data_IF_630375161246
#
_entry.id   IF_630375161246
#
_cell.length_a   1.000
_cell.length_b   1.000
_cell.length_c   1.000
_cell.angle_alpha   90.00
_cell.angle_beta   90.00
_cell.angle_gamma   90.00
#
_symmetry.space_group_name_H-M   'P 1'
#
loop_
_entity.id
_entity.type
_entity.pdbx_description
1 polymer ?
#
# COMPACT_ATOMS: atom_id res chain seq x y z
N UNK A 1 -24.60 58.37 16.15
CA UNK A 1 -23.68 57.27 16.55
C UNK A 1 -24.72 56.20 17.15
N UNK A 2 -24.72 55.12 16.03
CA UNK A 2 -25.14 53.64 17.44
C UNK A 2 -26.70 53.94 17.17
N UNK A 3 -27.59 53.48 16.44
CA UNK A 3 -28.94 52.78 16.69
C UNK A 3 -28.92 51.51 16.16
N UNK A 4 -29.45 50.61 17.23
CA UNK A 4 -29.81 49.13 16.83
C UNK A 4 -31.62 48.95 17.36
N UNK A 5 -31.57 47.79 16.94
CA UNK A 5 -32.86 47.05 16.82
C UNK A 5 -34.27 47.92 15.94
N UNK A 6 -35.00 46.65 15.71
CA UNK A 6 -35.32 45.56 16.22
C UNK A 6 -36.15 44.47 14.91
N UNK A 7 -36.50 43.40 15.13
CA UNK A 7 -36.91 42.75 16.17
C UNK A 7 -37.51 41.26 15.51
N UNK A 8 -37.47 40.28 16.24
CA UNK A 8 -38.06 39.12 16.15
C UNK A 8 -39.69 39.04 15.79
N UNK A 9 -39.39 37.56 15.10
CA UNK A 9 -41.12 37.20 14.64
C UNK A 9 -41.04 35.91 14.40
N UNK A 10 -41.64 34.93 15.74
CA UNK A 10 -41.51 33.53 15.49
C UNK A 10 -42.59 32.93 14.78
N UNK A 11 -42.82 32.41 13.40
CA UNK A 11 -43.95 30.76 13.69
C UNK A 11 -43.63 29.73 13.70
N UNK A 12 -44.52 28.94 14.34
CA UNK A 12 -44.21 27.25 14.45
C UNK A 12 -44.78 26.64 13.73
N UNK A 13 -43.93 25.33 14.66
CA UNK A 13 -44.33 23.84 13.82
C UNK A 13 -44.51 23.30 12.95
N UNK A 14 -44.03 21.88 12.26
CA UNK A 14 -44.68 20.93 12.12
C UNK A 14 -43.07 19.98 11.52
N UNK A 15 -42.60 19.37 12.36
CA UNK A 15 -43.48 17.44 12.78
C UNK A 15 -43.28 16.91 11.82
N UNK A 16 -42.13 15.76 11.98
CA UNK A 16 -41.91 15.10 11.26
C UNK A 16 -40.12 14.04 11.88
N UNK A 17 -39.92 13.30 12.60
CA UNK A 17 -39.98 11.57 12.83
C UNK A 17 -38.35 11.75 12.25
N UNK A 18 -38.25 10.71 13.70
CA UNK A 18 -36.69 10.04 13.03
C UNK A 18 -36.17 9.32 12.11
N UNK A 19 -35.68 9.39 11.23
CA UNK A 19 -35.03 8.96 10.12
C UNK A 19 -34.39 7.56 10.64
N UNK A 20 -34.42 6.01 9.92
CA UNK A 20 -33.78 5.01 10.84
C UNK A 20 -32.15 5.04 10.48
N UNK A 21 -32.30 4.30 12.00
CA UNK A 21 -30.65 3.99 12.69
C UNK A 21 -30.49 2.84 11.08
N UNK A 22 -30.21 3.19 10.12
CA UNK A 22 -29.23 1.85 9.08
C UNK A 22 -28.31 1.04 10.32
N UNK A 23 -28.17 0.03 10.56
CA UNK A 23 -27.70 -0.76 11.23
C UNK A 23 -26.19 -1.60 10.40
N UNK A 24 -25.36 -0.83 11.38
CA UNK A 24 -24.02 -0.97 11.04
C UNK A 24 -23.77 -2.17 11.45
N UNK A 25 -23.82 -3.26 10.52
CA UNK A 25 -22.52 -4.32 10.76
C UNK A 25 -21.33 -4.14 11.56
N UNK A 26 -21.95 -4.71 12.65
CA UNK A 26 -20.07 -4.49 13.15
C UNK A 26 -19.22 -5.37 12.29
N UNK A 27 -18.08 -5.37 11.57
CA UNK A 27 -17.03 -5.71 11.16
C UNK A 27 -16.40 -5.64 11.94
N UNK A 28 -15.90 -6.21 13.42
CA UNK A 28 -14.89 -5.93 14.39
C UNK A 28 -13.58 -6.02 13.18
N UNK A 29 -13.19 -4.50 13.67
CA UNK A 29 -12.21 -4.01 13.24
C UNK A 29 -10.83 -4.81 14.04
N UNK A 30 -10.17 -5.59 13.79
CA UNK A 30 -8.57 -5.93 14.17
C UNK A 30 -7.97 -5.44 14.26
N UNK A 31 -7.84 -4.45 14.93
CA UNK A 31 -6.58 -3.67 15.41
C UNK A 31 -5.57 -3.54 16.69
N UNK A 32 -5.25 -4.56 16.46
CA UNK A 32 -3.57 -4.71 17.17
C UNK A 32 -3.41 -3.28 17.93
N UNK A 33 -3.54 -3.14 19.17
CA UNK A 33 -2.75 -1.72 20.22
C UNK A 33 -2.32 -1.88 21.12
N UNK A 34 -0.71 -2.09 20.36
CA UNK A 34 0.26 -2.16 21.86
C UNK A 34 0.52 -1.25 22.63
N UNK A 35 0.54 -1.46 24.22
CA UNK A 35 0.78 -0.01 25.22
C UNK A 35 1.96 -0.45 26.11
N UNK A 36 2.95 0.11 25.80
CA UNK A 36 4.09 -0.30 26.38
C UNK A 36 3.79 0.27 28.08
N UNK A 37 4.76 0.15 29.32
CA UNK A 37 4.65 0.72 30.37
C UNK A 37 6.13 1.51 30.75
N UNK A 38 5.94 2.63 30.94
CA UNK A 38 7.59 3.47 31.19
C UNK A 38 9.11 2.59 32.23
N UNK A 39 9.88 2.97 32.14
CA UNK A 39 11.09 2.36 32.98
C UNK A 39 12.05 2.95 32.28
N UNK A 40 12.43 4.30 33.00
CA UNK A 40 13.62 4.93 33.47
C UNK A 40 15.07 4.60 32.93
N UNK A 41 16.07 5.64 32.65
CA UNK A 41 17.29 6.02 32.42
C UNK A 41 18.42 4.50 32.93
N UNK A 42 19.36 4.05 31.95
CA UNK A 42 20.80 4.80 32.16
C UNK A 42 21.56 4.29 31.15
N UNK A 43 22.54 5.57 30.51
CA UNK A 43 23.45 6.23 30.96
C UNK A 43 25.58 5.29 30.40
N UNK A 44 25.85 5.47 29.48
CA UNK A 44 27.15 5.61 29.13
C UNK A 44 27.69 4.05 28.42
N UNK A 45 28.82 3.67 27.99
CA UNK A 45 29.81 5.00 27.00
C UNK A 45 30.90 4.12 25.97
N UNK A 46 30.59 5.17 24.76
CA UNK A 46 32.26 4.90 24.37
C UNK A 46 33.20 4.14 24.17
N UNK A 47 33.80 3.45 23.32
CA UNK A 47 35.22 3.57 22.55
C UNK A 47 35.57 1.86 21.65
N UNK A 48 35.37 3.10 20.41
CA UNK A 48 36.67 2.68 19.60
C UNK A 48 38.09 2.03 19.00
N UNK A 49 38.38 2.24 17.52
CA UNK A 49 39.61 1.98 16.85
C UNK A 49 39.13 0.35 15.69
N UNK A 50 40.07 0.27 15.19
CA UNK A 50 40.74 1.53 13.84
C UNK A 50 41.17 0.29 13.07
N UNK A 51 40.73 0.61 11.51
CA UNK A 51 41.65 0.67 10.09
C UNK A 51 42.19 -0.80 10.18
N UNK A 52 41.90 -1.13 8.88
CA UNK A 52 42.79 -1.36 7.32
C UNK A 52 42.37 -2.84 7.24
N UNK A 53 42.06 -3.51 5.56
CA UNK A 53 43.12 -2.93 4.71
C UNK A 53 42.24 -3.83 3.22
N UNK A 54 42.80 -3.42 2.48
CA UNK A 54 41.98 -3.20 1.02
C UNK A 54 41.86 -4.65 0.24
N UNK A 55 41.09 -5.03 -0.44
CA UNK A 55 41.57 -6.61 -1.43
C UNK A 55 40.25 -5.52 -2.79
N UNK A 56 41.22 -6.31 -3.88
CA UNK A 56 40.88 -5.96 -5.25
C UNK A 56 39.80 -6.44 -6.08
N UNK A 57 38.59 -5.84 -6.60
CA UNK A 57 37.33 -5.33 -7.77
C UNK A 57 37.60 -6.36 -8.37
N UNK A 58 36.89 -7.89 -8.56
CA UNK A 58 36.55 -8.73 -9.39
C UNK A 58 35.14 -8.96 -9.94
N UNK A 59 34.69 -7.84 -10.78
CA UNK A 59 32.56 -8.10 -10.59
C UNK A 59 32.31 -9.50 -11.48
N UNK A 60 31.63 -9.74 -11.05
CA UNK A 60 30.94 -11.21 -10.91
C UNK A 60 29.62 -10.99 -10.73
N UNK A 61 28.68 -10.52 -12.12
CA UNK A 61 27.53 -10.45 -12.17
C UNK A 61 26.94 -11.33 -11.17
N UNK A 62 25.87 -11.71 -10.09
CA UNK A 62 25.28 -13.10 -9.79
C UNK A 62 24.18 -13.45 -10.91
N UNK A 63 25.01 -14.75 -11.59
CA UNK A 63 24.35 -15.74 -11.85
C UNK A 63 22.90 -15.96 -10.92
N UNK A 64 22.11 -15.63 -11.06
CA UNK A 64 20.76 -16.54 -10.41
C UNK A 64 20.71 -18.00 -10.00
N UNK A 65 21.28 -18.21 -8.43
CA UNK A 65 21.21 -19.38 -8.16
C UNK A 65 19.52 -19.55 -7.49
N UNK A 66 19.19 -20.37 -8.94
CA UNK A 66 17.95 -21.15 -8.80
C UNK A 66 18.11 -22.34 -7.52
N UNK A 67 18.53 -22.15 -6.39
CA UNK A 67 18.47 -22.94 -5.57
C UNK A 67 16.94 -23.38 -4.60
N UNK A 68 16.95 -24.32 -4.53
CA UNK A 68 15.82 -24.78 -3.73
C UNK A 68 15.88 -24.18 -2.56
N UNK A 69 14.21 -22.82 -1.99
CA UNK A 69 14.53 -22.36 -0.53
C UNK A 69 12.90 -21.53 -0.37
N UNK A 70 12.04 -21.25 -1.52
CA UNK A 70 11.11 -20.75 -1.24
C UNK A 70 9.93 -21.52 -0.09
N UNK A 71 9.87 -21.76 0.91
CA UNK A 71 8.88 -21.94 1.70
C UNK A 71 8.34 -21.00 2.51
N UNK A 72 9.23 -20.10 2.42
CA UNK A 72 8.36 -18.52 3.28
C UNK A 72 8.57 -17.29 2.16
N UNK A 73 7.63 -17.21 2.43
CA UNK A 73 7.03 -15.39 2.03
C UNK A 73 8.64 -14.63 1.83
N UNK A 74 8.65 -13.88 0.84
CA UNK A 74 9.51 -12.72 0.12
C UNK A 74 8.70 -11.42 0.41
N UNK A 75 9.70 -10.56 1.03
CA UNK A 75 9.20 -9.49 1.53
C UNK A 75 9.18 -8.49 -0.56
N UNK A 76 8.09 -7.84 -0.19
CA UNK A 76 8.18 -7.16 -1.45
C UNK A 76 7.28 -5.63 -1.11
N UNK A 77 8.29 -4.60 -1.37
CA UNK A 77 7.56 -3.62 -1.03
C UNK A 77 7.25 -2.53 -2.88
N UNK A 78 7.41 -3.24 -3.45
CA UNK A 78 6.83 -2.81 -4.77
C UNK A 78 6.58 -3.80 -5.57
N UNK A 79 5.36 -3.77 -6.11
CA UNK A 79 4.87 -4.20 -7.04
C UNK A 79 4.49 -3.55 -8.91
N UNK A 80 5.08 -4.01 -9.96
CA UNK A 80 4.83 -3.47 -11.50
C UNK A 80 4.10 -4.48 -12.35
N UNK A 81 3.29 -3.79 -12.71
CA UNK A 81 1.94 -4.91 -13.62
C UNK A 81 1.96 -3.99 -14.80
N UNK A 82 2.65 -4.28 -16.14
CA UNK A 82 2.40 -3.72 -17.31
C UNK A 82 0.76 -3.95 -17.79
N UNK A 83 0.39 -3.40 -18.66
CA UNK A 83 -1.00 -4.11 -19.35
C UNK A 83 -1.94 -4.55 -18.42
N UNK A 84 -1.92 -3.19 -17.76
CA UNK A 84 -2.74 -3.46 -16.21
C UNK A 84 -4.37 -3.65 -16.66
N UNK A 85 -5.08 -2.93 -17.56
CA UNK A 85 -6.01 -2.68 -17.45
C UNK A 85 -6.25 -3.48 -19.12
N UNK A 86 -7.67 -3.80 -19.56
CA UNK A 86 -8.02 -3.96 -21.09
C UNK A 86 -7.65 -2.86 -21.57
N UNK A 87 -7.19 -3.51 -22.64
CA UNK A 87 -6.71 -2.13 -23.68
C UNK A 87 -7.78 -1.25 -23.90
N UNK A 88 -8.82 -1.34 -24.31
CA UNK A 88 -10.03 -0.98 -24.76
C UNK A 88 -10.58 0.15 -23.68
N UNK A 89 -10.53 -0.15 -22.40
CA UNK A 89 -10.46 0.74 -21.18
C UNK A 89 -9.26 1.90 -20.87
N UNK A 90 -8.31 1.18 -21.33
CA UNK A 90 -6.89 1.95 -21.00
C UNK A 90 -7.09 3.70 -22.25
N UNK A 91 -7.73 2.81 -22.98
CA UNK A 91 -7.63 3.69 -24.20
C UNK A 91 -8.73 4.70 -24.38
N UNK A 92 -9.82 4.60 -23.64
CA UNK A 92 -11.05 5.15 -23.64
C UNK A 92 -10.68 6.36 -22.28
N UNK A 93 -10.03 5.69 -21.54
CA UNK A 93 -9.75 6.85 -20.51
C UNK A 93 -8.35 7.69 -20.97
N UNK A 94 -7.77 7.39 -21.77
CA UNK A 94 -6.70 8.61 -21.95
C UNK A 94 -7.64 9.24 -22.88
N UNK A 95 -8.35 8.94 -23.97
CA UNK A 95 -8.71 9.40 -25.06
C UNK A 95 -9.95 10.56 -24.51
N UNK A 96 -10.25 9.84 -23.67
CA UNK A 96 -11.28 11.25 -22.87
C UNK A 96 -10.72 12.62 -22.49
N UNK A 97 -9.19 12.12 -21.94
CA UNK A 97 -8.18 13.43 -21.48
C UNK A 97 -7.65 14.34 -22.97
N UNK A 98 -7.51 13.08 -24.00
CA UNK A 98 -6.69 14.09 -25.38
C UNK A 98 -7.73 14.77 -25.75
N UNK A 99 -9.07 13.96 -26.12
CA UNK A 99 -10.15 14.95 -26.20
C UNK A 99 -10.35 16.29 -25.80
N UNK A 100 -10.36 16.35 -24.34
CA UNK A 100 -10.50 17.64 -23.56
C UNK A 100 -9.96 18.68 -23.88
N UNK A 101 -8.26 17.87 -24.18
CA UNK A 101 -7.38 19.51 -24.32
C UNK A 101 -6.80 18.91 -25.84
N UNK A 102 -7.91 18.50 -26.71
CA UNK A 102 -7.11 18.79 -28.19
C UNK A 102 -7.12 20.09 -28.59
N UNK A 103 -8.66 21.20 -28.40
CA UNK A 103 -8.34 22.70 -28.51
C UNK A 103 -8.11 23.10 -27.55
N UNK A 104 -6.77 23.76 -27.53
CA UNK A 104 -6.68 25.39 -26.20
C UNK A 104 -7.68 26.18 -26.15
N UNK A 105 -8.01 26.45 -27.30
CA UNK A 105 -8.86 28.09 -27.25
C UNK A 105 -10.47 27.54 -27.19
N UNK A 106 -10.69 25.78 -27.14
CA UNK A 106 -11.87 25.82 -26.49
C UNK A 106 -12.03 26.12 -24.58
N UNK A 107 -13.10 26.44 -24.24
CA UNK A 107 -13.64 26.19 -23.00
C UNK A 107 -14.11 25.09 -22.84
N UNK A 108 -14.19 24.04 -21.17
CA UNK A 108 -15.06 23.36 -20.77
C UNK A 108 -15.36 23.35 -19.84
N UNK A 109 -16.48 22.90 -18.88
CA UNK A 109 -16.26 22.70 -17.38
C UNK A 109 -15.00 21.89 -16.63
N UNK A 110 -14.95 20.67 -17.57
CA UNK A 110 -13.91 19.53 -17.08
C UNK A 110 -12.58 20.19 -17.29
N UNK A 111 -11.88 21.22 -18.18
CA UNK A 111 -10.96 22.21 -17.91
C UNK A 111 -10.72 22.91 -16.94
N UNK A 112 -11.77 23.45 -16.42
CA UNK A 112 -11.59 23.99 -15.09
C UNK A 112 -12.04 23.35 -13.59
N UNK A 113 -11.94 21.83 -13.67
CA UNK A 113 -12.11 20.82 -12.48
C UNK A 113 -10.68 20.91 -12.37
N UNK A 114 -9.58 21.54 -12.61
CA UNK A 114 -7.79 21.00 -12.14
C UNK A 114 -7.82 21.80 -11.08
N UNK A 115 -7.34 21.61 -9.99
CA UNK A 115 -6.61 22.13 -8.58
C UNK A 115 -4.91 22.14 -8.79
N UNK A 116 -4.34 23.29 -9.08
CA UNK A 116 -3.05 23.51 -9.09
C UNK A 116 -2.92 23.49 -7.68
N UNK A 117 -2.04 21.99 -7.32
CA UNK A 117 -1.66 21.88 -6.30
C UNK A 117 -0.42 22.15 -6.00
N UNK A 118 0.09 23.08 -5.65
CA UNK A 118 1.45 23.66 -5.16
C UNK A 118 1.72 23.96 -3.60
N UNK A 119 2.49 22.91 -3.02
CA UNK A 119 3.70 23.39 -1.83
C UNK A 119 4.64 23.42 -1.65
N UNK A 120 5.30 24.68 -1.23
CA UNK A 120 6.73 24.76 -1.77
C UNK A 120 7.36 23.97 -0.74
N UNK A 121 8.64 23.19 -2.29
CA UNK A 121 9.41 22.49 -1.72
C UNK A 121 8.88 21.14 -1.12
N UNK A 122 7.74 20.71 -1.57
CA UNK A 122 6.89 19.32 -1.20
C UNK A 122 6.15 18.97 -3.17
N UNK A 123 5.58 19.59 -3.73
CA UNK A 123 4.74 19.25 -4.19
C UNK A 123 4.44 20.21 -5.34
N UNK A 124 3.96 20.03 -6.73
CA UNK A 124 4.03 20.86 -7.89
C UNK A 124 3.08 20.26 -8.73
N UNK A 125 1.96 19.96 -9.10
CA UNK A 125 0.98 19.27 -9.81
C UNK A 125 -0.40 19.90 -9.90
N UNK A 126 -1.24 19.18 -11.13
CA UNK A 126 -2.23 19.26 -11.47
C UNK A 126 -3.23 18.67 -11.17
N UNK A 127 -3.87 18.03 -9.91
CA UNK A 127 -5.32 17.17 -9.92
C UNK A 127 -6.45 17.10 -9.97
N UNK A 128 -7.40 16.36 -10.02
CA UNK A 128 -8.79 16.52 -10.16
C UNK A 128 -9.07 15.06 -9.36
N UNK A 129 -9.99 14.92 -8.87
CA UNK A 129 -11.38 13.56 -8.58
C UNK A 129 -11.10 12.68 -10.04
N UNK A 130 -10.79 11.64 -10.03
CA UNK A 130 -10.88 10.85 -11.19
C UNK A 130 -12.69 10.56 -11.35
N UNK A 131 -13.51 10.53 -10.55
CA UNK A 131 -14.78 9.83 -10.21
C UNK A 131 -15.43 11.11 -11.09
N UNK A 132 -15.10 12.38 -10.96
CA UNK A 132 -15.85 13.71 -11.22
C UNK A 132 -15.22 13.87 -13.08
N UNK A 133 -14.29 13.33 -13.10
CA UNK A 133 -13.57 13.78 -14.51
C UNK A 133 -14.06 12.70 -15.44
N UNK A 134 -13.67 11.29 -15.59
CA UNK A 134 -14.47 10.00 -16.91
C UNK A 134 -16.02 9.83 -16.21
N UNK A 135 -16.41 9.15 -17.44
CA UNK A 135 -17.90 8.60 -17.30
C UNK A 135 -18.19 7.93 -16.07
N UNK A 136 -19.46 8.06 -15.88
CA UNK A 136 -19.74 6.70 -14.36
C UNK A 136 -19.39 5.59 -15.15
N UNK A 137 -19.71 4.98 -16.40
CA UNK A 137 -19.57 3.67 -16.70
C UNK A 137 -17.29 3.65 -16.75
N UNK A 138 -16.61 4.41 -17.57
CA UNK A 138 -15.40 4.20 -17.32
C UNK A 138 -14.88 4.05 -16.10
N UNK A 139 -15.27 5.13 -15.12
CA UNK A 139 -14.69 5.09 -14.07
C UNK A 139 -15.51 4.17 -12.83
N UNK A 140 -16.20 3.26 -13.26
CA UNK A 140 -16.89 1.64 -12.60
C UNK A 140 -15.83 0.70 -12.90
N UNK A 141 -15.62 0.66 -13.88
CA UNK A 141 -14.77 -0.45 -14.67
C UNK A 141 -13.60 -0.41 -13.98
N UNK A 142 -12.81 1.17 -14.32
CA UNK A 142 -11.79 1.28 -13.48
C UNK A 142 -11.70 0.73 -12.17
N UNK A 143 -12.47 1.15 -11.54
CA UNK A 143 -13.02 1.34 -9.77
C UNK A 143 -12.57 0.10 -9.82
N UNK A 144 -13.84 -0.65 -10.48
CA UNK A 144 -13.76 -2.79 -10.31
C UNK A 144 -12.29 -3.73 -10.38
N UNK A 145 -11.58 -2.81 -11.71
CA UNK A 145 -10.16 -3.33 -11.85
C UNK A 145 -9.49 -3.23 -10.48
N UNK A 146 -8.94 -2.14 -10.39
CA UNK A 146 -8.25 -1.44 -9.15
C UNK A 146 -8.71 -3.01 -7.86
N UNK A 147 -10.11 -2.66 -7.64
CA UNK A 147 -10.68 -3.47 -6.45
C UNK A 147 -10.76 -4.76 -6.54
N UNK A 148 -10.52 -5.25 -7.92
CA UNK A 148 -10.39 -6.99 -7.91
C UNK A 148 -8.60 -6.95 -7.87
N UNK A 149 -7.69 -6.29 -8.32
CA UNK A 149 -6.46 -6.20 -7.99
C UNK A 149 -5.94 -6.29 -6.53
N UNK A 150 -6.57 -5.27 -5.50
CA UNK A 150 -6.53 -5.00 -4.51
C UNK A 150 -6.90 -6.52 -3.49
N UNK A 151 -8.17 -7.31 -4.19
CA UNK A 151 -8.80 -8.57 -3.40
C UNK A 151 -7.55 -9.96 -3.82
N UNK A 152 -6.96 -10.24 -4.94
CA UNK A 152 -6.34 -10.89 -5.67
C UNK A 152 -5.14 -10.88 -5.20
N UNK A 153 -4.22 -9.89 -5.25
CA UNK A 153 -2.95 -9.33 -4.43
C UNK A 153 -2.73 -8.92 -3.79
N UNK A 154 -3.91 -8.36 -2.74
CA UNK A 154 -2.74 -7.12 -1.74
C UNK A 154 -3.63 -7.83 -0.29
N UNK A 155 -4.61 -8.65 -0.45
CA UNK A 155 -5.76 -8.88 0.61
C UNK A 155 -6.19 -7.42 0.78
N UNK A 156 -6.50 -6.77 -0.15
CA UNK A 156 -7.14 -5.46 0.65
C UNK A 156 -8.83 -5.25 -0.10
N UNK A 157 -9.78 -5.34 0.43
CA UNK A 157 -11.47 -4.99 -0.03
C UNK A 157 -11.56 -3.60 -0.45
N UNK A 158 -11.18 -2.75 -0.13
CA UNK A 158 -10.98 -1.14 -0.25
C UNK A 158 -10.11 -0.40 -1.12
N UNK A 159 -10.40 0.57 -1.41
CA UNK A 159 -9.69 1.91 -1.84
C UNK A 159 -10.22 3.11 -1.34
N UNK A 160 -9.07 3.91 -1.80
CA UNK A 160 -9.90 5.64 -1.34
C UNK A 160 -10.27 5.94 -2.86
N UNK A 161 -11.59 7.03 -2.65
CA UNK A 161 -11.51 7.82 -4.52
C UNK A 161 -9.75 8.10 -4.95
N UNK A 162 -10.01 7.51 -6.06
CA UNK A 162 -9.05 7.88 -6.57
C UNK A 162 -8.82 9.30 -7.23
N UNK A 163 -7.34 9.59 -7.67
CA UNK A 163 -6.61 11.33 -8.10
C UNK A 163 -6.46 11.11 -9.21
N UNK A 164 -6.79 12.06 -10.42
CA UNK A 164 -6.26 11.88 -11.70
C UNK A 164 -5.50 12.96 -11.53
N UNK A 165 -3.90 12.69 -11.95
CA UNK A 165 -3.25 13.81 -11.67
C UNK A 165 -2.50 14.03 -13.09
N UNK A 166 -1.87 15.14 -13.26
CA UNK A 166 -1.02 15.49 -14.19
C UNK A 166 0.02 16.01 -13.83
N UNK A 167 0.93 15.98 -14.74
CA UNK A 167 2.01 16.63 -14.56
C UNK A 167 3.31 17.23 -15.93
N UNK A 168 2.92 18.54 -16.22
CA UNK A 168 4.33 18.85 -17.21
C UNK A 168 5.09 19.89 -16.47
N UNK A 169 6.31 20.32 -17.70
CA UNK A 169 7.51 20.97 -17.53
C UNK A 169 7.42 21.52 -15.94
N UNK A 170 7.95 21.06 -15.22
CA UNK A 170 8.23 22.05 -13.83
C UNK A 170 7.45 21.39 -12.64
N UNK A 171 6.62 20.55 -13.13
CA UNK A 171 5.85 19.34 -12.12
C UNK A 171 6.41 18.44 -11.45
N UNK A 172 6.55 18.17 -10.13
CA UNK A 172 7.31 17.47 -9.27
C UNK A 172 6.45 16.69 -8.32
N UNK A 173 7.21 15.96 -7.50
CA UNK A 173 6.66 15.08 -5.96
C UNK A 173 7.52 14.92 -5.25
N UNK A 174 8.16 15.91 -4.32
CA UNK A 174 9.35 15.65 -3.51
C UNK A 174 9.27 14.44 -3.08
N UNK A 175 10.00 13.79 -1.99
CA UNK A 175 10.29 12.84 -0.78
C UNK A 175 9.01 12.95 0.03
N UNK A 176 8.26 11.86 0.33
CA UNK A 176 6.64 11.57 1.43
C UNK A 176 6.46 10.50 2.02
N UNK A 177 6.23 10.30 2.76
CA UNK A 177 5.28 8.85 2.64
C UNK A 177 4.03 9.32 3.07
N UNK A 178 3.13 8.40 3.14
CA UNK A 178 1.68 8.60 2.80
C UNK A 178 0.86 7.81 4.41
N UNK A 179 1.32 7.82 5.25
CA UNK A 179 1.12 7.58 6.45
C UNK A 179 -0.13 7.86 7.01
N UNK A 180 -1.10 7.60 7.89
CA UNK A 180 -1.90 6.30 7.39
C UNK A 180 -3.23 6.56 6.43
N UNK A 181 -2.70 6.73 5.44
CA UNK A 181 -4.04 6.28 4.49
C UNK A 181 -4.29 4.96 4.02
N UNK A 182 -3.11 3.75 3.94
CA UNK A 182 -3.24 2.17 4.34
C UNK A 182 -2.65 1.32 3.61
N UNK A 183 -2.31 -0.10 3.80
CA UNK A 183 -1.18 -0.40 3.57
C UNK A 183 -0.52 -0.28 2.55
N UNK A 184 -0.84 -0.17 1.46
CA UNK A 184 -0.90 0.14 -0.23
C UNK A 184 -1.03 1.44 -0.84
N UNK A 185 -0.35 2.23 -1.39
CA UNK A 185 -0.23 3.09 -2.34
C UNK A 185 -0.75 2.38 -3.55
N UNK A 186 -0.71 2.94 -4.82
CA UNK A 186 -0.80 2.47 -6.38
C UNK A 186 -0.71 3.46 -6.98
N UNK A 187 -0.18 3.80 -8.16
CA UNK A 187 -0.43 4.49 -9.04
C UNK A 187 -0.43 3.76 -10.35
N UNK A 188 -1.57 4.18 -11.64
CA UNK A 188 -2.23 3.74 -12.50
C UNK A 188 -1.69 4.98 -13.76
N UNK A 189 -0.24 4.45 -15.30
CA UNK A 189 -0.03 5.57 -15.84
C UNK A 189 -1.25 5.16 -16.91
N UNK A 190 -1.59 6.73 -17.59
CA UNK A 190 -2.20 6.49 -18.67
C UNK A 190 -1.46 7.44 -19.49
N UNK A 191 0.08 7.72 -19.03
CA UNK A 191 1.33 8.08 -19.85
C UNK A 191 1.41 7.60 -21.46
N UNK A 192 1.04 8.12 -22.64
CA UNK A 192 1.32 7.49 -24.10
C UNK A 192 2.63 8.26 -24.34
N UNK A 193 3.35 9.38 -24.32
CA UNK A 193 4.72 10.29 -24.63
C UNK A 193 5.40 10.56 -23.79
N UNK A 194 5.36 9.21 -22.97
CA UNK A 194 6.52 9.33 -22.18
C UNK A 194 8.37 9.42 -22.72
N UNK A 195 8.66 9.65 -24.03
CA UNK A 195 9.34 10.38 -24.85
C UNK A 195 9.61 11.43 -25.30
N UNK A 196 8.22 12.29 -24.55
CA UNK A 196 8.15 13.61 -24.98
C UNK A 196 8.83 14.66 -23.60
N UNK A 197 9.20 13.98 -22.52
CA UNK A 197 9.55 14.82 -21.62
C UNK A 197 10.53 13.92 -21.04
N UNK A 198 11.42 14.67 -20.15
CA UNK A 198 12.48 13.71 -19.28
C UNK A 198 11.76 14.23 -17.61
N UNK A 199 12.27 12.88 -16.58
CA UNK A 199 11.54 12.75 -15.24
C UNK A 199 10.13 11.89 -15.45
N UNK A 200 9.40 12.49 -14.17
CA UNK A 200 8.38 11.79 -14.23
C UNK A 200 8.19 10.51 -13.22
N UNK A 201 9.26 9.94 -13.59
CA UNK A 201 9.26 8.10 -12.77
C UNK A 201 8.93 8.49 -11.47
N UNK A 202 8.50 7.66 -11.28
CA UNK A 202 8.12 7.36 -9.33
C UNK A 202 9.14 6.36 -8.92
N UNK A 203 9.89 7.14 -7.96
CA UNK A 203 10.68 7.08 -6.99
C UNK A 203 11.00 6.49 -5.62
N UNK A 204 11.11 5.45 -5.13
CA UNK A 204 10.90 4.84 -4.20
C UNK A 204 12.13 4.23 -3.83
N UNK A 205 12.40 4.62 -1.64
CA UNK A 205 13.68 4.14 -1.44
C UNK A 205 14.06 2.82 -1.03
N UNK A 206 14.98 1.80 -1.34
CA UNK A 206 14.93 1.09 -0.66
C UNK A 206 15.10 0.48 0.23
N UNK A 207 13.95 -0.26 0.75
CA UNK A 207 13.93 -0.85 2.11
C UNK A 207 15.30 -1.38 2.99
N UNK A 208 16.07 -1.74 2.20
CA UNK A 208 17.78 -1.89 2.64
C UNK A 208 18.57 -0.60 3.10
N UNK A 209 18.66 0.65 2.10
CA UNK A 209 18.69 1.97 2.61
C UNK A 209 18.25 2.48 4.24
N UNK A 210 17.14 1.59 4.66
CA UNK A 210 16.19 2.58 6.14
C UNK A 210 17.23 1.65 7.04
N UNK A 211 17.71 0.67 6.68
CA UNK A 211 18.66 0.04 7.64
C UNK A 211 20.01 0.13 7.78
N UNK A 212 21.01 1.49 6.73
CA UNK A 212 22.23 1.49 6.07
C UNK A 212 23.25 0.89 6.75
N UNK A 213 23.03 1.25 8.03
CA UNK A 213 24.34 1.00 9.28
C UNK A 213 24.83 -0.47 9.30
N UNK A 214 23.50 -1.30 9.33
CA UNK A 214 23.51 -2.79 9.05
C UNK A 214 24.40 -3.41 8.06
N UNK A 215 23.93 -2.65 7.21
CA UNK A 215 24.32 -3.29 6.05
C UNK A 215 25.51 -2.78 5.39
N UNK A 216 26.14 -1.38 6.10
CA UNK A 216 27.25 -1.08 5.93
C UNK A 216 28.95 -1.59 5.16
N UNK A 217 29.00 -1.13 3.81
CA UNK A 217 29.94 -1.57 3.75
C UNK A 217 30.79 -0.47 3.34
N UNK A 218 32.67 -0.54 4.08
CA UNK A 218 33.44 0.99 3.36
C UNK A 218 33.61 0.53 2.04
N UNK A 219 34.17 -0.51 1.33
CA UNK A 219 34.38 -0.96 0.05
C UNK A 219 33.42 -0.65 -1.16
N UNK A 220 32.12 -0.27 -0.89
CA UNK A 220 31.11 -0.56 -1.71
C UNK A 220 30.87 0.45 -1.88
N UNK A 221 30.56 1.51 -3.02
CA UNK A 221 30.19 2.58 -3.83
C UNK A 221 28.55 2.87 -3.23
N UNK A 222 27.65 3.49 -2.93
CA UNK A 222 26.16 3.31 -3.07
C UNK A 222 25.76 4.52 -4.01
N UNK A 223 25.17 4.15 -5.37
CA UNK A 223 25.01 4.92 -6.41
C UNK A 223 23.19 5.09 -6.40
N UNK A 224 22.99 5.65 -7.16
CA UNK A 224 21.37 6.20 -7.51
C UNK A 224 20.27 4.91 -7.08
N UNK A 225 21.09 3.64 -8.37
CA UNK A 225 20.24 2.62 -8.41
C UNK A 225 19.95 1.76 -7.27
N UNK A 226 21.26 2.12 -6.11
CA UNK A 226 21.67 1.35 -4.95
C UNK A 226 20.96 1.76 -3.96
N UNK A 227 20.27 3.22 -3.76
CA UNK A 227 19.21 3.87 -2.61
C UNK A 227 17.53 3.87 -3.33
N UNK A 228 17.75 3.88 -4.99
CA UNK A 228 16.23 3.56 -5.01
C UNK A 228 15.76 3.05 -6.01
N UNK A 229 14.67 2.53 -6.12
CA UNK A 229 13.56 2.07 -7.09
C UNK A 229 13.07 2.68 -8.03
N UNK A 230 13.23 2.82 -9.37
CA UNK A 230 12.72 3.81 -10.67
C UNK A 230 11.69 3.21 -10.96
N UNK A 231 10.28 3.73 -11.34
CA UNK A 231 9.40 2.99 -12.09
C UNK A 231 8.87 4.00 -13.36
N UNK A 232 9.69 4.05 -14.79
CA UNK A 232 8.97 4.70 -15.70
C UNK A 232 7.33 4.45 -15.60
N UNK A 233 6.67 6.03 -15.89
CA UNK A 233 5.21 6.08 -16.30
C UNK A 233 4.92 5.45 -17.43
N UNK A 234 5.13 3.96 -17.79
CA UNK A 234 4.66 3.67 -19.68
C UNK A 234 3.23 3.59 -18.79
N UNK A 235 2.59 3.47 -20.92
CA UNK A 235 0.89 3.67 -20.69
C UNK A 235 0.61 2.24 -20.10
N UNK A 236 -0.73 2.32 -19.60
CA UNK A 236 -0.87 1.15 -19.20
C UNK A 236 -0.34 -0.03 -17.77
N UNK A 237 0.65 1.05 -17.34
CA UNK A 237 1.44 0.43 -16.13
C UNK A 237 0.63 0.58 -14.76
N UNK A 238 0.17 -0.46 -13.93
CA UNK A 238 -0.04 -0.22 -12.40
C UNK A 238 1.06 -0.53 -11.56
N UNK A 239 1.22 0.98 -10.94
CA UNK A 239 2.53 0.61 -9.33
C UNK A 239 1.65 0.84 -8.47
N UNK A 240 2.16 -1.01 -7.54
CA UNK A 240 1.64 -0.72 -6.44
C UNK A 240 2.65 -1.18 -5.29
N UNK A 241 3.01 -0.30 -4.07
CA UNK A 241 4.23 -0.40 -3.16
C UNK A 241 3.63 0.38 -2.39
N UNK A 242 4.45 0.46 -0.84
CA UNK A 242 4.66 0.26 0.70
C UNK A 242 4.36 1.88 0.70
N UNK A 243 3.46 2.33 1.19
CA UNK A 243 3.31 4.00 1.40
C UNK A 243 4.34 4.03 2.60
N UNK A 244 4.46 3.53 3.44
CA UNK A 244 5.24 3.59 4.43
C UNK A 244 7.02 4.43 4.08
N UNK A 245 7.05 3.57 2.91
CA UNK A 245 8.65 3.96 2.12
C UNK A 245 8.54 5.42 1.49
N UNK A 246 9.52 6.13 1.94
CA UNK A 246 10.07 7.50 1.27
C UNK A 246 9.70 7.19 -0.14
N UNK A 247 8.94 8.22 -0.74
CA UNK A 247 8.59 8.27 -2.60
C UNK A 247 8.77 9.33 -3.13
N UNK A 248 8.67 9.47 -4.81
CA UNK A 248 8.36 10.74 -5.06
C UNK A 248 8.13 10.52 -6.82
N UNK A 249 8.07 11.85 -7.13
CA UNK A 249 8.39 11.60 -8.58
C UNK A 249 8.91 13.05 -9.03
N UNK A 250 10.13 12.13 -9.52
CA UNK A 250 11.06 13.11 -10.74
C UNK A 250 10.65 14.47 -11.14
N UNK A 251 10.96 15.57 -10.93
CA UNK A 251 10.44 16.73 -12.02
C UNK A 251 10.87 16.37 -13.52
N UNK A 252 9.15 16.96 -13.80
CA UNK A 252 8.70 16.78 -15.46
C UNK A 252 9.80 17.83 -16.04
N UNK A 253 10.18 17.86 -17.79
CA UNK A 253 10.95 18.72 -17.97
C UNK A 253 10.55 18.17 -19.48
N UNK A 254 10.24 19.73 -20.56
CA UNK A 254 10.29 19.70 -21.71
C UNK A 254 8.86 19.56 -22.21
N UNK A 255 7.68 19.30 -21.87
CA UNK A 255 6.52 19.44 -23.05
C UNK A 255 5.31 20.52 -21.62
N UNK A 256 5.27 21.78 -22.14
CA UNK A 256 3.99 22.33 -21.36
C UNK A 256 2.59 21.71 -21.77
N UNK A 257 2.13 20.85 -22.92
CA UNK A 257 1.17 19.72 -23.37
C UNK A 257 0.33 19.43 -22.56
N UNK A 258 -0.32 19.33 -22.28
CA UNK A 258 -1.02 18.06 -20.96
C UNK A 258 -1.28 17.11 -21.24
N UNK A 259 -1.34 16.77 -22.81
CA UNK A 259 -1.24 15.91 -23.50
C UNK A 259 0.06 14.75 -23.40
N UNK A 260 1.08 15.78 -23.65
CA UNK A 260 2.25 15.19 -23.60
C UNK A 260 2.78 14.83 -22.55
N UNK A 261 2.06 15.52 -21.79
CA UNK A 261 2.52 15.31 -20.04
C UNK A 261 2.69 13.89 -19.88
N UNK A 262 2.80 13.32 -18.34
CA UNK A 262 2.85 12.51 -17.16
C UNK A 262 1.41 12.45 -17.05
N UNK A 263 0.45 11.71 -17.65
CA UNK A 263 -0.95 11.59 -16.65
C UNK A 263 -0.88 10.47 -16.33
N UNK A 264 -1.22 10.27 -14.35
CA UNK A 264 -1.59 9.03 -13.64
C UNK A 264 -2.85 9.18 -12.89
N UNK A 265 -3.85 7.69 -12.58
CA UNK A 265 -4.21 7.83 -11.10
C UNK A 265 -3.67 6.99 -10.20
N UNK A 266 -3.89 7.70 -9.34
CA UNK A 266 -3.33 7.47 -7.72
C UNK A 266 -4.20 7.37 -6.73
N UNK A 267 -4.01 6.67 -5.77
CA UNK A 267 -4.90 6.56 -4.37
C UNK A 267 -4.33 5.40 -3.25
N UNK A 268 -5.37 4.53 -2.56
CA UNK A 268 -4.56 3.92 -1.34
C UNK A 268 -5.47 2.79 -1.48
N UNK A 269 -4.70 1.59 -1.60
CA UNK A 269 -5.89 0.28 -0.96
C UNK A 269 -6.10 0.34 0.43
N UNK A 270 -7.12 -0.09 1.02
CA UNK A 270 -7.25 0.30 2.58
C UNK A 270 -8.09 -1.16 3.11
N UNK A 271 -8.71 -1.01 4.34
CA UNK A 271 -9.79 -1.84 5.10
C UNK A 271 -9.10 -3.29 4.58
N UNK A 272 -8.21 -3.61 4.79
CA UNK A 272 -7.98 -5.21 5.07
C UNK A 272 -8.61 -5.88 5.77
N UNK A 273 -9.44 -6.90 4.98
CA UNK A 273 -10.31 -7.73 5.39
C UNK A 273 -10.46 -8.66 4.90
N UNK A 274 -10.59 -10.24 6.04
CA UNK A 274 -10.81 -11.60 4.90
C UNK A 274 -11.96 -11.35 3.79
N UNK A 275 -11.26 -12.41 2.69
CA UNK A 275 -12.45 -11.86 1.06
C UNK A 275 -12.26 -13.67 1.12
N UNK A 276 -13.88 -13.95 0.86
CA UNK A 276 -13.69 -15.39 0.42
C UNK A 276 -14.61 -15.66 -1.01
N UNK A 277 -13.86 -16.94 -1.89
CA UNK A 277 -14.08 -16.76 -3.08
C UNK A 277 -14.58 -18.68 -3.42
N UNK A 278 -15.43 -19.37 -3.53
CA UNK A 278 -16.03 -20.24 -3.47
C UNK A 278 -17.38 -21.08 -3.12
N UNK A 279 -16.95 -22.70 -2.67
CA UNK A 279 -18.40 -22.47 -1.92
C UNK A 279 -19.12 -22.73 -0.92
N UNK A 280 -18.20 -22.14 0.40
CA UNK A 280 -17.78 -21.62 1.67
C UNK A 280 -18.39 -20.06 1.52
N UNK A 281 -19.55 -20.39 2.22
CA UNK A 281 -19.89 -18.51 3.00
C UNK A 281 -19.21 -18.05 4.00
N UNK A 282 -18.94 -16.68 4.33
CA UNK A 282 -18.76 -15.98 5.32
C UNK A 282 -19.10 -16.92 6.70
N UNK A 283 -20.17 -16.74 6.89
CA UNK A 283 -21.00 -17.05 8.08
C UNK A 283 -20.59 -18.77 8.31
N UNK A 284 -20.12 -19.24 7.49
CA UNK A 284 -19.97 -20.92 7.96
C UNK A 284 -18.56 -20.80 8.18
N UNK A 285 -17.99 -20.04 7.81
CA UNK A 285 -16.48 -20.01 8.22
C UNK A 285 -15.67 -19.14 9.19
N UNK A 286 -16.94 -18.16 9.69
CA UNK A 286 -16.51 -17.40 10.79
C UNK A 286 -16.04 -17.91 12.04
N UNK A 287 -16.38 -19.05 12.17
CA UNK A 287 -16.73 -19.54 13.60
C UNK A 287 -14.76 -20.29 13.68
N UNK A 288 -14.59 -20.93 12.82
CA UNK A 288 -13.34 -21.86 12.46
C UNK A 288 -12.26 -20.85 12.45
N UNK A 289 -12.60 -19.71 11.80
CA UNK A 289 -11.68 -18.34 11.54
C UNK A 289 -11.30 -17.73 12.83
N UNK A 290 -12.88 -17.07 13.01
CA UNK A 290 -12.15 -16.58 14.29
C UNK A 290 -11.43 -17.28 15.63
N UNK A 291 -11.81 -18.68 15.74
CA UNK A 291 -10.76 -19.66 16.93
C UNK A 291 -9.39 -19.57 16.23
N UNK A 292 -8.89 -19.82 14.94
CA UNK A 292 -7.68 -19.78 14.94
C UNK A 292 -6.49 -18.63 14.20
N UNK A 293 -7.77 -17.47 14.37
CA UNK A 293 -6.92 -16.18 14.59
C UNK A 293 -6.83 -15.28 15.80
N UNK A 294 -7.57 -15.61 17.04
CA UNK A 294 -7.40 -15.33 18.03
C UNK A 294 -6.33 -16.70 18.79
N UNK A 295 -6.04 -17.67 18.41
CA UNK A 295 -4.92 -18.06 18.95
C UNK A 295 -3.43 -18.04 18.28
N UNK A 296 -3.45 -17.50 17.06
CA UNK A 296 -2.43 -16.81 16.28
C UNK A 296 -2.10 -15.47 17.04
N UNK A 297 -3.06 -14.58 17.54
CA UNK A 297 -3.16 -13.62 17.85
C UNK A 297 -2.47 -13.57 19.72
N UNK A 298 -2.55 -14.64 20.19
CA UNK A 298 -2.36 -15.14 21.72
C UNK A 298 -0.86 -15.05 21.12
N UNK A 299 -0.37 -15.94 20.57
CA UNK A 299 0.92 -16.51 19.66
C UNK A 299 2.10 -15.63 19.94
N UNK A 300 1.25 -14.35 18.56
CA UNK A 300 1.97 -12.99 17.97
C UNK A 300 2.03 -12.18 19.23
N UNK A 301 1.81 -12.22 20.44
CA UNK A 301 2.02 -11.19 22.07
C UNK A 301 3.13 -11.55 22.18
N UNK A 302 3.82 -13.28 22.13
CA UNK A 302 4.79 -13.45 22.78
C UNK A 302 6.58 -13.13 21.72
N UNK A 303 6.12 -12.86 20.33
CA UNK A 303 6.82 -12.92 19.24
C UNK A 303 7.07 -11.39 19.53
N UNK A 304 8.48 -10.55 18.97
CA UNK A 304 9.26 -9.23 18.49
C UNK A 304 7.80 -8.86 17.66
N UNK A 305 7.86 -7.31 18.33
CA UNK A 305 6.87 -6.39 17.59
C UNK A 305 7.21 -6.56 16.12
N UNK A 306 6.94 -6.47 15.30
CA UNK A 306 6.51 -6.12 13.78
C UNK A 306 5.58 -4.94 13.28
N UNK A 307 5.69 -4.22 12.52
CA UNK A 307 4.44 -3.23 11.61
C UNK A 307 4.63 -3.82 10.06
N UNK A 308 3.59 -3.76 9.50
CA UNK A 308 3.22 -3.44 8.01
C UNK A 308 1.68 -4.74 7.43
N UNK A 309 1.92 -5.05 6.87
CA UNK A 309 1.11 -6.18 6.06
C UNK A 309 1.54 -7.42 5.63
N UNK A 310 0.74 -8.84 6.01
CA UNK A 310 0.37 -9.91 5.27
C UNK A 310 -0.51 -10.51 5.07
N UNK A 311 0.05 -11.20 3.98
CA UNK A 311 -1.58 -11.74 3.00
C UNK A 311 -1.68 -12.77 2.95
N UNK A 312 -2.31 -13.81 3.42
CA UNK A 312 -2.02 -15.38 3.00
C UNK A 312 -3.56 -15.87 2.27
N UNK A 313 -3.37 -16.09 1.16
CA UNK A 313 -4.37 -17.12 0.56
C UNK A 313 -4.43 -18.12 1.38
N UNK A 314 -5.26 -18.81 1.91
CA UNK A 314 -5.55 -20.59 1.70
C UNK A 314 -6.56 -21.30 1.21
N UNK A 315 -6.16 -22.46 0.35
CA UNK A 315 -6.86 -23.14 -0.60
C UNK A 315 -7.87 -24.21 0.47
N UNK A 316 -9.15 -24.60 0.82
CA UNK A 316 -10.08 -25.00 1.75
C UNK A 316 -10.82 -26.47 0.18
N UNK A 317 -10.35 -27.53 0.99
CA UNK A 317 -10.97 -28.60 0.27
C UNK A 317 -12.64 -28.94 0.25
N UNK A 318 -13.33 -29.61 -0.51
CA UNK A 318 -14.75 -30.18 0.29
C UNK A 318 -14.49 -30.87 1.58
N UNK A 319 -13.82 -31.07 1.84
CA UNK A 319 -13.65 -31.92 3.28
C UNK A 319 -13.14 -31.05 4.39
N UNK A 320 -13.43 -29.44 3.83
CA UNK A 320 -12.90 -28.28 5.25
C UNK A 320 -11.70 -28.49 5.49
N UNK A 321 -10.83 -29.39 5.07
CA UNK A 321 -9.21 -29.23 4.87
C UNK A 321 -8.79 -28.68 4.26
N UNK A 322 -7.43 -27.68 4.81
CA UNK A 322 -6.83 -26.84 4.09
C UNK A 322 -5.25 -27.61 3.12
N UNK A 323 -5.21 -27.40 2.05
CA UNK A 323 -4.74 -27.79 0.99
C UNK A 323 -3.34 -27.40 0.89
N UNK A 324 -3.13 -26.03 0.76
CA UNK A 324 -2.28 -24.51 0.57
C UNK A 324 -2.47 -23.59 0.94
N UNK A 325 -1.51 -23.43 1.27
CA UNK A 325 -1.06 -21.55 1.35
C UNK A 325 -0.36 -20.54 0.79
N UNK A 326 -0.92 -19.90 0.06
CA UNK A 326 -0.04 -18.69 -0.80
C UNK A 326 -0.41 -17.34 -0.30
N UNK A 327 1.03 -16.86 -0.71
CA UNK A 327 1.74 -15.79 -0.30
C UNK A 327 1.34 -14.73 -1.26
N UNK A 328 -0.08 -13.90 -0.40
CA UNK A 328 -0.16 -12.71 -1.70
C UNK A 328 0.54 -11.52 -1.70
N UNK A 329 0.85 -11.17 -0.55
CA UNK A 329 1.64 -9.79 -0.22
C UNK A 329 2.38 -9.47 1.62
N UNK A 330 3.58 -8.98 1.68
CA UNK A 330 4.30 -9.02 2.60
C UNK A 330 4.86 -7.69 2.90
N UNK A 331 4.80 -7.07 3.72
CA UNK A 331 5.89 -5.63 4.12
C UNK A 331 6.11 -6.18 5.58
N UNK A 332 5.89 -7.05 5.47
CA UNK A 332 5.76 -7.18 7.59
C UNK A 332 7.81 -6.47 7.87
N UNK A 333 8.08 -5.69 8.22
CA UNK A 333 9.47 -5.03 9.11
C UNK A 333 9.22 -5.35 10.67
N UNK A 334 10.43 -6.04 10.63
CA UNK A 334 10.56 -6.15 12.99
C UNK A 334 11.01 -5.21 13.25
N UNK A 335 10.22 -4.30 14.39
CA UNK A 335 10.66 -2.88 15.12
C UNK A 335 12.29 -3.40 15.80
N UNK A 336 13.23 -2.10 15.37
CA UNK A 336 14.37 -2.32 15.77
C UNK A 336 14.29 -2.05 17.00
N UNK A 337 14.88 -2.90 17.73
CA UNK A 337 15.58 -1.93 19.54
C UNK A 337 14.01 -2.49 20.31
N UNK A 338 12.98 -2.80 19.93
CA UNK A 338 11.96 -3.42 20.35
C UNK A 338 12.12 -4.47 21.50
N UNK A 339 12.17 -4.12 22.76
CA UNK A 339 12.65 -5.01 24.26
C UNK A 339 11.62 -6.22 23.63
N UNK A 340 12.39 -7.38 23.50
CA UNK A 340 12.02 -8.94 23.71
C UNK A 340 11.93 -9.34 24.80
N UNK A 341 11.01 -9.71 25.92
CA UNK A 341 11.25 -10.42 26.84
C UNK A 341 11.89 -11.49 26.81
N UNK A 342 12.89 -11.99 27.03
CA UNK A 342 13.46 -13.19 27.22
C UNK A 342 12.99 -14.20 28.43
N UNK A 343 13.12 -15.41 28.21
CA UNK A 343 12.14 -16.16 29.47
C UNK A 343 12.82 -15.86 30.65
N UNK A 344 13.50 -14.98 30.76
CA UNK A 344 14.20 -14.90 32.32
C UNK A 344 14.03 -13.06 32.68
N UNK A 345 12.93 -12.85 31.86
CA UNK A 345 13.14 -11.08 32.03
C UNK A 345 13.80 -10.17 31.29
N UNK A 346 15.00 -10.80 31.03
CA UNK A 346 15.54 -9.70 30.13
C UNK A 346 15.26 -9.22 29.18
N UNK A 347 15.21 -7.78 28.37
CA UNK A 347 15.16 -7.16 27.52
C UNK A 347 15.98 -7.39 26.41
N UNK A 348 16.19 -8.24 25.43
CA UNK A 348 16.82 -8.86 24.46
C UNK A 348 16.48 -7.76 22.68
N UNK A 349 17.41 -7.40 22.26
CA UNK A 349 17.36 -7.39 20.89
C UNK A 349 16.35 -8.36 20.11
N UNK A 350 15.40 -8.16 19.17
CA UNK A 350 14.82 -9.09 18.57
C UNK A 350 16.14 -9.74 17.26
N UNK A 351 15.55 -11.19 17.69
CA UNK A 351 16.30 -12.35 16.26
C UNK A 351 16.17 -11.59 15.56
N UNK A 352 17.74 -11.67 14.61
CA UNK A 352 17.44 -11.49 13.38
C UNK A 352 16.15 -12.13 12.43
N UNK A 353 16.36 -13.40 12.71
CA UNK A 353 15.01 -14.37 12.23
C UNK A 353 13.47 -14.12 12.83
N UNK A 354 13.61 -13.03 13.56
CA UNK A 354 11.80 -12.06 14.01
C UNK A 354 10.78 -12.22 13.04
N UNK A 355 10.81 -11.91 11.68
CA UNK A 355 10.15 -12.03 11.25
C UNK A 355 9.97 -13.54 10.93
N UNK A 356 10.60 -14.28 10.24
CA UNK A 356 10.11 -15.92 10.32
C UNK A 356 9.89 -16.47 10.74
N UNK A 357 9.71 -16.21 12.47
CA UNK A 357 8.98 -16.42 14.03
C UNK A 357 7.86 -16.38 13.56
N UNK A 358 7.31 -15.07 13.60
CA UNK A 358 5.88 -14.50 12.95
C UNK A 358 5.52 -15.30 11.90
N UNK A 359 6.16 -15.73 10.87
CA UNK A 359 5.78 -16.31 9.67
C UNK A 359 4.98 -17.96 10.10
N UNK A 360 6.19 -18.68 10.86
CA UNK A 360 5.89 -20.09 11.26
C UNK A 360 4.67 -19.81 12.22
N UNK A 361 4.33 -19.39 13.01
CA UNK A 361 3.07 -18.97 14.35
C UNK A 361 2.27 -19.06 13.19
N UNK A 362 1.60 -18.08 12.06
CA UNK A 362 0.73 -18.31 11.53
C UNK A 362 0.87 -19.58 10.69
N UNK A 363 1.68 -19.68 9.86
CA UNK A 363 1.54 -20.70 8.95
C UNK A 363 0.89 -22.47 9.51
N UNK A 364 1.66 -22.42 10.92
CA UNK A 364 1.25 -23.58 12.06
C UNK A 364 -0.06 -23.71 12.10
N UNK A 365 -0.83 -22.80 12.58
CA UNK A 365 -2.39 -21.96 13.04
C UNK A 365 -2.81 -22.32 11.39
N UNK A 366 -3.02 -21.85 10.60
CA UNK A 366 -3.23 -21.69 9.02
C UNK A 366 -3.35 -23.13 8.37
N UNK A 367 -2.31 -23.91 8.59
CA UNK A 367 -2.42 -25.39 8.51
C UNK A 367 -3.41 -26.33 8.75
N UNK A 368 -3.65 -26.04 10.58
CA UNK A 368 -4.34 -27.29 11.52
C UNK A 368 -5.61 -26.45 11.08
N UNK A 369 -6.28 -25.62 10.89
CA UNK A 369 -7.68 -25.03 11.01
C UNK A 369 -8.80 -26.47 10.12
N UNK A 370 -9.67 -26.39 10.48
CA UNK A 370 -10.31 -27.28 9.89
C UNK A 370 -11.81 -26.54 9.59
N UNK A 371 -12.90 -26.55 8.70
CA UNK A 371 -14.12 -25.83 8.11
C UNK A 371 -14.79 -26.78 8.59
N UNK A 372 -15.80 -26.44 8.11
CA UNK A 372 -16.97 -27.21 7.98
C UNK A 372 -17.21 -27.83 6.22
N UNK A 373 -17.28 -28.73 6.05
CA UNK A 373 -17.83 -29.53 4.63
C UNK A 373 -18.69 -28.64 3.57
N UNK A 374 -18.06 -28.79 2.37
CA UNK A 374 -19.06 -27.32 1.73
C UNK A 374 -18.85 -28.67 0.06
N UNK A 375 -19.67 -28.01 -0.88
CA UNK A 375 -20.39 -28.44 -2.16
C UNK A 375 -18.73 -28.41 -3.20
N UNK A 376 -18.06 -27.95 -3.07
CA UNK A 376 -16.60 -27.29 -3.93
C UNK A 376 -15.44 -26.93 -2.67
N UNK A 377 -14.44 -26.47 -3.63
CA UNK A 377 -13.41 -25.96 -3.03
C UNK A 377 -13.82 -23.90 -2.76
N UNK A 378 -12.55 -23.91 -1.62
CA UNK A 378 -13.26 -22.43 -0.94
C UNK A 378 -11.50 -21.83 -0.94
N UNK A 379 -11.55 -20.40 -1.67
CA UNK A 379 -10.32 -19.47 -1.78
C UNK A 379 -10.55 -18.75 -0.34
N UNK A 380 -9.68 -18.49 0.75
CA UNK A 380 -9.99 -17.70 1.93
C UNK A 380 -8.75 -16.98 2.12
N UNK A 381 -8.90 -15.57 1.73
CA UNK A 381 -7.61 -14.39 1.52
C UNK A 381 -7.82 -13.92 2.77
N UNK A 382 -6.74 -13.95 3.70
CA UNK A 382 -6.51 -13.48 5.12
C UNK A 382 -5.54 -12.22 5.20
N UNK A 383 -5.83 -10.94 5.84
CA UNK A 383 -4.44 -10.23 5.80
C UNK A 383 -4.32 -9.93 7.19
N UNK A 384 -3.11 -10.50 7.65
CA UNK A 384 -2.81 -9.54 8.95
C UNK A 384 -2.34 -8.00 8.70
N UNK A 385 -2.62 -7.41 9.77
CA UNK A 385 -1.98 -5.94 9.72
C UNK A 385 -1.41 -5.88 10.91
N UNK A 386 -0.08 -5.40 11.03
CA UNK A 386 0.60 -5.06 12.69
C UNK A 386 0.52 -4.23 12.75
N UNK A 387 0.56 -3.35 14.30
CA UNK A 387 0.33 -1.58 14.46
C UNK A 387 1.48 -1.69 15.47
#
# INVERSE_FOLDING_TARGET
MTRRLPGLRRAARSGAGPSPRTAATSAARWGWRYRPRPCLRAIGSERDRDLGEKVDEVAQTPEQEDGDDDLWSKRAHLHVSDDFLPAGLAERLRGSFDERFADPKQGGPERFAWDYWHVPDQYNLLRTPAKAYFSEEDYRELEDALLAYGQDKLGCSRMTPAWLSCYVDGCYQNFHADNPHGPWAFVLSLTRSADRFEGGATTIMKPSVLEYWRSYDSFKGCEFGDVFDTVAPQFNRLTVFDPRIPHGVSRVRGTQDPREGRLVLHGWYADPTPFFDGALDEDTVQGALSECLEKIGEELQQMPPAIGMLSIRIKVLEDGSVESLDWLSDTLVPIPGAPVLALDGASVEPPEDARQLILEVIVENLAEVAFPKADGATEITIPFLFQ
#
